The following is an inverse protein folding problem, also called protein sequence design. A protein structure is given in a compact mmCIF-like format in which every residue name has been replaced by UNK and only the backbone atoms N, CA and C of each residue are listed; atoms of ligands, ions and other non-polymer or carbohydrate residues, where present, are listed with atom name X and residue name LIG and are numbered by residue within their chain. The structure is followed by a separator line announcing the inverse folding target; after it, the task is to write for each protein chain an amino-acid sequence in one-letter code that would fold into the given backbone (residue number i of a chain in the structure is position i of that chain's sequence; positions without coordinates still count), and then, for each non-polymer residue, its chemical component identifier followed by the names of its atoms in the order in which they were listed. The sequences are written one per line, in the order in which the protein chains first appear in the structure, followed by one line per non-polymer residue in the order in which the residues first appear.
data_IF_107700682332
#
_entry.id   IF_107700682332
#
_cell.length_a   1.000
_cell.length_b   1.000
_cell.length_c   1.000
_cell.angle_alpha   90.00
_cell.angle_beta   90.00
_cell.angle_gamma   90.00
#
_symmetry.space_group_name_H-M   'P 1'
#
loop_
_entity.id
_entity.type
_entity.pdbx_description
1 polymer ?
#
# COMPACT_ATOMS: atom_id res chain seq x y z
N UNK A 1 -34.94 -6.94 14.31
CA UNK A 1 -34.29 -5.28 13.79
C UNK A 1 -34.55 -4.34 14.53
N UNK A 2 -33.40 -4.17 15.46
CA UNK A 2 -33.48 -3.17 16.45
C UNK A 2 -33.21 -1.44 15.60
N UNK A 3 -34.23 -0.67 15.86
CA UNK A 3 -33.47 0.84 16.05
C UNK A 3 -32.51 1.50 16.64
N UNK A 4 -31.79 1.70 15.58
CA UNK A 4 -30.34 1.94 16.18
C UNK A 4 -30.80 3.54 16.15
N UNK A 5 -31.01 4.40 17.39
CA UNK A 5 -31.33 5.45 17.34
C UNK A 5 -30.06 6.52 17.58
N UNK A 6 -29.37 7.47 16.70
CA UNK A 6 -28.62 8.08 16.47
C UNK A 6 -28.92 9.69 16.88
N UNK A 7 -27.97 10.43 17.35
CA UNK A 7 -28.08 11.81 17.61
C UNK A 7 -28.59 12.31 19.62
N UNK A 8 -28.65 13.39 19.94
CA UNK A 8 -28.75 13.44 20.61
C UNK A 8 -30.58 13.36 21.19
N UNK A 9 -31.03 13.17 22.51
CA UNK A 9 -32.11 12.10 22.86
C UNK A 9 -32.55 12.23 24.06
N UNK A 10 -31.55 13.37 25.01
CA UNK A 10 -31.41 13.41 26.23
C UNK A 10 -31.69 15.03 26.58
N UNK A 11 -32.32 15.60 27.90
CA UNK A 11 -33.15 16.36 28.68
C UNK A 11 -31.68 17.00 28.66
N UNK A 12 -31.18 18.50 28.41
CA UNK A 12 -30.19 19.21 28.74
C UNK A 12 -30.84 19.42 30.26
N UNK A 13 -30.22 19.33 31.52
CA UNK A 13 -29.98 19.95 32.48
C UNK A 13 -29.07 20.84 32.78
N UNK A 14 -29.42 22.05 32.83
CA UNK A 14 -28.30 23.23 33.57
C UNK A 14 -27.95 23.37 35.09
N UNK A 15 -27.26 22.92 35.70
CA UNK A 15 -27.33 22.86 37.27
C UNK A 15 -26.35 24.47 37.48
N UNK A 16 -27.40 25.45 37.86
CA UNK A 16 -26.46 26.59 37.84
C UNK A 16 -27.18 28.06 38.55
N UNK A 17 -28.32 27.99 38.43
CA UNK A 17 -29.02 29.06 39.57
C UNK A 17 -30.05 28.43 40.40
N UNK A 18 -29.97 29.00 41.44
CA UNK A 18 -30.62 28.68 43.27
C UNK A 18 -31.52 29.10 42.57
N UNK A 19 -32.59 27.98 42.79
CA UNK A 19 -34.23 27.68 42.18
C UNK A 19 -34.32 27.08 40.62
N UNK A 20 -34.58 25.77 41.08
CA UNK A 20 -34.75 25.00 40.20
C UNK A 20 -34.86 24.04 39.42
N UNK A 21 -34.63 22.95 38.87
CA UNK A 21 -34.30 22.29 37.83
C UNK A 21 -35.24 22.52 36.51
N UNK A 22 -34.71 23.79 36.01
CA UNK A 22 -35.57 23.97 34.77
C UNK A 22 -35.47 23.04 33.15
N UNK A 23 -36.53 22.09 33.24
CA UNK A 23 -36.66 21.45 31.86
C UNK A 23 -36.76 22.23 30.59
N UNK A 24 -35.86 22.51 29.83
CA UNK A 24 -36.42 23.33 28.59
C UNK A 24 -36.89 22.56 27.70
N UNK A 25 -37.96 22.59 27.41
CA UNK A 25 -38.76 22.22 26.36
C UNK A 25 -38.60 22.67 25.06
N UNK A 26 -37.85 23.71 24.66
CA UNK A 26 -38.16 24.12 23.98
C UNK A 26 -37.76 23.49 22.08
N UNK A 27 -38.81 23.78 21.20
CA UNK A 27 -38.43 22.91 20.30
C UNK A 27 -37.08 23.35 19.81
N UNK A 28 -35.93 22.85 19.45
CA UNK A 28 -34.79 23.36 19.51
C UNK A 28 -34.73 23.41 17.61
N UNK A 29 -33.91 24.11 17.26
CA UNK A 29 -34.22 24.73 15.69
C UNK A 29 -33.17 23.79 15.49
N UNK A 30 -33.17 22.99 14.32
CA UNK A 30 -32.58 21.78 13.94
C UNK A 30 -32.04 22.18 12.70
N UNK A 31 -30.54 22.60 12.27
CA UNK A 31 -30.31 22.54 11.22
C UNK A 31 -29.77 21.50 10.47
N UNK A 32 -29.91 21.23 9.83
CA UNK A 32 -29.32 19.78 9.38
C UNK A 32 -28.47 20.17 8.29
N UNK A 33 -27.31 19.47 8.17
CA UNK A 33 -25.78 19.64 7.69
C UNK A 33 -25.17 21.19 8.08
N UNK A 34 -23.97 21.35 6.82
CA UNK A 34 -23.37 22.61 7.12
C UNK A 34 -23.39 23.27 5.91
N UNK A 35 -23.53 24.56 6.53
CA UNK A 35 -23.97 25.82 5.42
C UNK A 35 -22.88 25.62 3.75
N UNK A 36 -22.02 25.06 4.27
CA UNK A 36 -20.76 25.02 2.82
C UNK A 36 -21.33 23.48 2.22
N UNK A 37 -21.71 22.48 2.61
CA UNK A 37 -22.63 21.49 2.01
C UNK A 37 -23.36 22.21 1.13
N UNK A 38 -24.76 22.82 1.92
CA UNK A 38 -26.03 23.60 1.46
C UNK A 38 -25.45 24.32 0.23
N UNK A 39 -24.83 25.58 0.31
CA UNK A 39 -24.43 26.16 -1.15
C UNK A 39 -22.76 25.44 -1.67
N UNK A 40 -22.80 23.71 -1.74
CA UNK A 40 -22.30 23.23 -2.54
C UNK A 40 -20.50 23.59 -3.20
N UNK A 41 -19.83 24.10 -1.80
CA UNK A 41 -18.47 24.83 -1.86
C UNK A 41 -17.24 23.71 -2.62
N UNK A 42 -17.99 22.57 -2.86
CA UNK A 42 -16.94 21.35 -3.03
C UNK A 42 -17.43 21.34 -4.66
N UNK A 43 -18.46 22.15 -5.15
CA UNK A 43 -18.70 22.36 -6.85
C UNK A 43 -17.58 23.09 -7.86
N UNK A 44 -17.38 22.93 -8.93
CA UNK A 44 -15.83 23.22 -9.26
C UNK A 44 -16.79 24.62 -10.22
N UNK A 45 -18.26 24.61 -10.43
CA UNK A 45 -19.32 26.02 -11.05
C UNK A 45 -19.11 26.81 -9.60
N UNK A 46 -19.56 26.62 -8.37
CA UNK A 46 -19.88 27.16 -7.40
C UNK A 46 -18.49 28.27 -6.64
N UNK A 47 -17.45 27.91 -7.49
CA UNK A 47 -16.23 28.26 -6.54
C UNK A 47 -16.26 29.78 -6.58
N UNK A 48 -16.68 30.36 -8.03
CA UNK A 48 -16.85 31.72 -7.65
C UNK A 48 -17.72 32.59 -7.07
N UNK A 49 -18.92 31.38 -6.41
CA UNK A 49 -19.53 32.11 -5.35
C UNK A 49 -19.47 32.26 -4.18
N UNK A 50 -17.71 31.68 -3.58
CA UNK A 50 -17.41 31.31 -2.62
C UNK A 50 -16.84 32.42 -2.04
N UNK A 51 -16.72 32.99 -1.41
CA UNK A 51 -15.56 34.23 -0.89
C UNK A 51 -14.72 33.58 0.20
N UNK A 52 -13.74 32.99 -0.49
CA UNK A 52 -12.55 32.63 0.10
C UNK A 52 -11.28 33.33 0.42
N UNK A 53 -10.76 32.89 1.61
CA UNK A 53 -9.76 33.63 1.96
C UNK A 53 -8.28 32.92 2.45
N UNK A 54 -7.34 33.72 2.39
CA UNK A 54 -6.03 33.06 2.08
C UNK A 54 -5.51 32.74 3.12
N UNK A 55 -5.58 31.27 3.31
CA UNK A 55 -4.72 30.62 4.53
C UNK A 55 -3.33 31.28 5.53
N UNK A 56 -4.33 31.63 6.79
CA UNK A 56 -3.49 32.43 7.69
C UNK A 56 -3.27 31.30 8.71
N UNK A 57 -1.94 31.52 8.61
CA UNK A 57 -1.23 30.41 9.87
C UNK A 57 -1.34 30.80 11.43
N UNK A 58 -2.30 29.63 12.02
CA UNK A 58 -3.01 30.05 13.48
C UNK A 58 -2.71 28.47 13.63
N UNK A 59 -3.19 28.32 15.19
CA UNK A 59 -3.78 26.83 15.65
C UNK A 59 -4.89 26.07 14.64
N UNK A 60 -4.50 25.02 14.77
CA UNK A 60 -5.78 24.32 14.05
C UNK A 60 -7.00 24.74 14.78
N UNK A 61 -8.04 25.21 13.46
CA UNK A 61 -9.36 25.53 14.09
C UNK A 61 -10.13 24.42 13.19
N UNK A 62 -11.28 24.07 14.16
CA UNK A 62 -12.72 23.41 13.65
C UNK A 62 -13.66 23.62 12.94
N UNK A 63 -14.31 23.07 11.89
CA UNK A 63 -15.47 23.29 11.05
C UNK A 63 -14.83 24.78 9.97
N UNK A 64 -13.51 24.19 9.31
CA UNK A 64 -13.09 24.92 8.46
C UNK A 64 -13.08 24.06 7.20
N UNK A 65 -13.48 25.54 6.06
CA UNK A 65 -13.31 24.68 4.52
C UNK A 65 -12.27 24.83 3.92
N UNK A 66 -11.14 24.06 3.42
CA UNK A 66 -10.03 24.73 2.16
C UNK A 66 -10.24 24.39 1.03
N UNK A 67 -9.38 25.28 0.35
CA UNK A 67 -9.21 24.58 -1.03
C UNK A 67 -7.67 24.72 -1.62
N UNK A 68 -8.15 24.37 -2.90
CA UNK A 68 -6.19 24.57 -3.73
C UNK A 68 -6.83 24.06 -5.15
N UNK A 69 -5.97 24.18 -6.14
CA UNK A 69 -5.65 23.53 -7.48
C UNK A 69 -4.05 22.72 -7.37
N UNK A 70 -4.54 21.81 -7.86
CA UNK A 70 -3.11 20.71 -8.70
C UNK A 70 -2.99 19.96 -9.73
N UNK A 71 -2.07 19.55 -10.02
CA UNK A 71 -2.03 19.14 -11.53
C UNK A 71 -1.60 17.67 -11.40
N UNK A 72 -1.98 16.60 -12.16
CA UNK A 72 -2.43 15.14 -11.71
C UNK A 72 -1.01 15.03 -12.34
N UNK A 73 -0.52 13.76 -10.74
CA UNK A 73 0.49 13.21 -11.29
C UNK A 73 0.62 12.12 -11.99
N UNK A 74 1.99 12.54 -13.22
CA UNK A 74 2.34 11.89 -14.05
C UNK A 74 1.88 10.29 -14.45
N UNK A 75 2.01 9.22 -15.43
CA UNK A 75 1.98 7.84 -15.53
C UNK A 75 0.26 7.44 -15.14
N UNK A 76 0.52 5.86 -14.80
CA UNK A 76 -0.41 5.29 -14.92
C UNK A 76 -1.10 4.73 -13.57
N UNK A 77 0.02 4.78 -12.26
CA UNK A 77 -0.07 4.65 -10.80
C UNK A 77 -1.17 4.78 -10.52
N UNK A 78 -1.89 4.01 -9.33
CA UNK A 78 -3.09 4.91 -8.56
C UNK A 78 -2.33 6.13 -7.88
N UNK A 79 -3.33 7.07 -7.66
CA UNK A 79 -3.35 7.73 -7.23
C UNK A 79 -3.46 8.19 -5.38
N UNK A 80 -3.20 8.62 -4.28
CA UNK A 80 -3.65 8.75 -3.16
C UNK A 80 -3.48 10.19 -2.24
N UNK A 81 -4.10 10.94 -2.03
CA UNK A 81 -3.97 11.84 -0.83
C UNK A 81 -3.91 11.32 0.70
N UNK A 82 -2.59 11.88 1.12
CA UNK A 82 -2.28 11.75 2.34
C UNK A 82 -2.86 12.78 3.62
N UNK A 83 -4.10 12.30 4.18
CA UNK A 83 -4.42 13.39 5.04
C UNK A 83 -4.21 12.72 6.58
N UNK A 84 -3.26 12.50 6.73
CA UNK A 84 -2.91 11.79 8.25
C UNK A 84 -2.56 13.43 8.86
N UNK A 85 -1.91 14.32 8.48
CA UNK A 85 -1.67 15.41 8.97
C UNK A 85 -3.23 16.49 9.43
N UNK A 86 -4.27 15.81 8.92
CA UNK A 86 -5.57 16.09 9.38
C UNK A 86 -6.21 15.69 10.01
N UNK A 87 -7.32 16.11 10.73
CA UNK A 87 -8.44 15.22 11.89
C UNK A 87 -9.39 14.65 11.09
N UNK A 88 -10.51 15.11 10.95
CA UNK A 88 -11.80 14.55 11.08
C UNK A 88 -12.14 15.31 9.75
N UNK A 89 -13.03 14.90 9.10
CA UNK A 89 -14.17 15.53 7.92
C UNK A 89 -14.23 15.10 6.17
N UNK A 90 -14.22 15.18 5.12
CA UNK A 90 -14.72 15.47 3.53
C UNK A 90 -13.59 16.05 2.78
N UNK A 91 -13.19 15.18 2.05
CA UNK A 91 -12.80 15.67 0.73
C UNK A 91 -13.58 15.62 -0.41
N UNK A 92 -13.39 16.31 -1.58
CA UNK A 92 -13.90 16.34 -2.82
C UNK A 92 -12.71 16.26 -3.73
N UNK A 93 -12.66 15.89 -4.83
CA UNK A 93 -11.86 16.11 -6.11
C UNK A 93 -12.22 16.63 -7.35
N UNK A 94 -12.50 17.88 -8.09
CA UNK A 94 -13.54 18.24 -8.88
C UNK A 94 -15.12 17.85 -8.66
N UNK A 95 -15.68 18.22 -7.43
CA UNK A 95 -17.29 17.88 -7.13
C UNK A 95 -17.22 16.18 -6.43
N UNK A 96 -16.49 15.25 -7.16
CA UNK A 96 -16.35 13.83 -6.69
C UNK A 96 -15.68 13.43 -5.41
N UNK A 97 -17.11 13.18 -4.23
CA UNK A 97 -16.97 13.34 -2.78
C UNK A 97 -15.91 12.10 -3.18
N UNK A 98 -14.35 12.02 -2.11
CA UNK A 98 -13.67 11.40 -2.03
C UNK A 98 -13.95 10.04 -0.78
N UNK A 99 -14.50 10.74 -0.01
CA UNK A 99 -15.09 10.24 1.24
C UNK A 99 -14.82 11.02 2.16
N UNK A 100 -15.18 10.34 3.52
CA UNK A 100 -14.83 10.38 4.86
C UNK A 100 -13.43 10.55 4.93
N UNK A 101 -12.52 11.03 5.69
CA UNK A 101 -11.03 10.87 6.49
C UNK A 101 -11.63 11.05 7.96
N UNK A 102 -10.55 10.49 8.72
CA UNK A 102 -10.49 10.37 10.36
C UNK A 102 -9.31 9.64 10.49
N UNK A 103 -8.31 10.75 11.00
CA UNK A 103 -6.93 10.42 11.81
C UNK A 103 -7.44 9.73 13.06
N UNK A 104 -7.78 8.41 13.13
CA UNK A 104 -7.97 7.76 14.28
C UNK A 104 -6.67 6.83 14.66
N UNK A 105 -5.75 6.91 15.42
CA UNK A 105 -4.87 5.86 15.96
C UNK A 105 -5.46 4.60 16.77
N UNK A 106 -4.96 3.60 16.01
CA UNK A 106 -5.37 2.15 16.15
C UNK A 106 -5.01 1.83 17.34
N UNK A 107 -5.06 0.45 18.26
CA UNK A 107 -4.92 -0.10 19.18
C UNK A 107 -3.18 -0.38 19.23
N UNK A 108 -2.37 -0.14 20.22
CA UNK A 108 -1.17 -0.52 20.10
C UNK A 108 -0.93 -1.89 20.38
N UNK A 109 -2.13 -2.50 21.00
CA UNK A 109 -1.86 -4.22 20.76
C UNK A 109 -2.81 -4.86 20.09
N UNK A 110 -2.83 -6.15 19.70
CA UNK A 110 -4.06 -6.90 19.13
C UNK A 110 -2.93 -7.36 17.58
N UNK A 111 -2.12 -7.03 17.10
CA UNK A 111 -1.41 -7.23 16.06
C UNK A 111 -0.14 -8.18 16.55
N UNK A 112 -0.92 -9.48 15.91
CA UNK A 112 0.75 -10.42 16.50
C UNK A 112 1.93 -10.29 15.54
N UNK A 113 3.06 -11.03 16.08
CA UNK A 113 4.57 -11.02 15.36
C UNK A 113 4.23 -11.32 14.30
N UNK A 114 3.72 -12.63 14.32
CA UNK A 114 3.75 -13.47 12.67
C UNK A 114 2.33 -13.57 12.37
N UNK A 115 1.92 -14.05 11.13
CA UNK A 115 0.65 -14.42 10.78
C UNK A 115 1.09 -15.36 9.95
N UNK A 116 0.40 -16.89 10.09
CA UNK A 116 0.56 -18.53 9.45
C UNK A 116 -0.81 -18.43 8.50
N UNK A 117 -0.58 -18.61 7.00
CA UNK A 117 -2.19 -18.63 6.40
C UNK A 117 -2.89 -20.33 7.08
N UNK A 118 -2.47 -20.97 7.56
CA UNK A 118 -2.28 -22.67 7.98
C UNK A 118 -3.31 -22.23 9.27
N UNK A 119 -4.04 -23.37 9.49
CA UNK A 119 -4.97 -23.22 10.67
C UNK A 119 -5.94 -22.35 10.80
N UNK A 120 -7.31 -22.51 11.93
CA UNK A 120 -8.59 -21.91 11.54
C UNK A 120 -8.29 -20.49 11.78
N UNK A 121 -8.97 -19.35 10.87
CA UNK A 121 -8.97 -17.89 10.30
C UNK A 121 -9.66 -17.58 11.41
N UNK A 122 -9.49 -16.69 12.32
CA UNK A 122 -10.00 -15.09 13.01
C UNK A 122 -10.08 -13.79 12.74
N UNK A 123 -10.75 -12.98 12.63
CA UNK A 123 -10.64 -11.30 12.04
C UNK A 123 -9.07 -10.65 12.70
N UNK A 124 -8.77 -11.53 14.11
CA UNK A 124 -7.75 -10.72 14.70
C UNK A 124 -6.35 -11.45 14.17
N UNK A 125 -6.47 -12.68 13.78
CA UNK A 125 -5.48 -13.50 13.55
C UNK A 125 -4.57 -13.14 12.53
N UNK A 126 -4.17 -11.96 11.58
CA UNK A 126 -3.39 -11.14 11.31
C UNK A 126 -3.82 -9.12 10.89
N UNK A 127 -3.92 -9.20 11.90
CA UNK A 127 -4.08 -7.65 11.85
C UNK A 127 -2.92 -6.79 11.92
N UNK A 128 -2.59 -5.34 10.80
CA UNK A 128 -1.75 -5.23 10.99
C UNK A 128 -1.82 -4.03 11.08
N UNK A 129 -0.83 -2.80 10.99
CA UNK A 129 -0.92 -1.26 11.58
C UNK A 129 -1.42 -0.94 12.96
N UNK A 130 -1.21 -1.82 14.14
CA UNK A 130 -1.34 -1.08 15.07
C UNK A 130 -0.49 -0.35 15.44
N UNK A 131 -0.94 1.04 16.87
CA UNK A 131 -0.31 2.11 16.64
C UNK A 131 -0.24 3.25 15.80
N UNK A 132 -0.52 2.99 14.93
CA UNK A 132 -0.78 3.88 13.40
C UNK A 132 -2.13 4.30 13.55
N UNK A 133 -1.90 5.24 12.12
CA UNK A 133 -3.43 6.24 11.99
C UNK A 133 -4.10 4.91 11.43
N UNK A 134 -4.96 4.45 11.59
CA UNK A 134 -5.83 3.71 10.87
C UNK A 134 -6.00 3.80 9.23
N UNK A 135 -6.28 4.80 8.61
CA UNK A 135 -6.33 5.39 7.83
C UNK A 135 -5.84 6.73 7.24
N UNK A 136 -4.59 7.10 6.65
CA UNK A 136 -3.48 8.69 6.38
C UNK A 136 -4.00 8.41 4.85
N UNK A 137 -4.01 7.52 4.07
CA UNK A 137 -4.34 7.58 2.55
C UNK A 137 -5.80 7.29 1.98
N UNK A 138 -6.10 8.01 1.40
CA UNK A 138 -7.59 8.13 0.12
C UNK A 138 -7.26 8.01 -0.91
N UNK A 139 -7.47 6.72 -1.70
CA UNK A 139 -7.92 6.71 -3.09
C UNK A 139 -8.30 7.82 -4.31
N UNK A 140 -7.60 8.60 -4.90
CA UNK A 140 -8.28 9.04 -5.93
C UNK A 140 -8.31 8.30 -7.22
N UNK A 141 -9.29 7.72 -7.77
CA UNK A 141 -9.74 7.44 -9.08
C UNK A 141 -8.98 8.74 -10.24
N UNK A 142 -8.27 7.47 -10.91
CA UNK A 142 -7.30 8.40 -12.20
C UNK A 142 -8.28 9.41 -13.25
N UNK A 143 -9.80 8.75 -13.02
CA UNK A 143 -10.67 9.26 -14.32
C UNK A 143 -11.38 10.36 -13.55
N UNK A 144 -11.58 10.46 -12.12
CA UNK A 144 -11.51 12.01 -11.81
C UNK A 144 -10.69 13.54 -11.89
N UNK A 145 -9.35 12.99 -12.57
CA UNK A 145 -8.43 13.80 -12.70
C UNK A 145 -8.24 14.36 -14.32
N UNK A 146 -8.12 15.88 -14.35
CA UNK A 146 -7.42 16.20 -15.47
C UNK A 146 -6.05 16.31 -14.89
N UNK A 147 -5.53 16.62 -16.66
CA UNK A 147 -4.12 17.02 -16.30
C UNK A 147 -3.35 18.05 -15.47
N UNK A 148 -4.08 18.68 -15.50
CA UNK A 148 -3.90 20.40 -14.45
C UNK A 148 -5.14 20.83 -14.12
N UNK A 149 -5.27 21.79 -13.11
CA UNK A 149 -6.38 22.60 -12.73
C UNK A 149 -7.46 21.55 -12.18
N UNK A 150 -6.91 20.79 -11.22
CA UNK A 150 -7.80 19.61 -10.24
C UNK A 150 -8.30 20.61 -9.17
N UNK A 151 -9.57 21.04 -8.68
CA UNK A 151 -10.00 21.39 -7.22
C UNK A 151 -10.18 20.26 -6.84
N UNK A 152 -9.12 20.43 -4.88
CA UNK A 152 -9.39 20.00 -3.95
C UNK A 152 -10.13 20.89 -3.48
N UNK A 153 -10.69 20.48 -2.45
CA UNK A 153 -11.99 21.12 -1.77
C UNK A 153 -11.68 19.89 -0.04
N UNK A 154 -11.39 20.88 0.66
CA UNK A 154 -11.72 19.89 2.04
C UNK A 154 -12.65 20.60 3.38
N UNK A 155 -13.34 19.44 3.73
CA UNK A 155 -13.99 20.04 4.97
C UNK A 155 -13.25 19.58 6.18
N UNK A 156 -13.16 20.37 7.35
CA UNK A 156 -12.32 19.62 8.49
C UNK A 156 -13.02 20.36 9.82
N UNK A 157 -13.63 19.27 10.27
CA UNK A 157 -14.43 19.37 11.52
C UNK A 157 -13.71 19.17 12.61
N UNK A 158 -11.87 18.89 12.66
CA UNK A 158 -11.66 18.63 14.54
C UNK A 158 -10.42 19.67 14.65
N UNK A 159 -9.73 20.16 13.13
CA UNK A 159 -8.49 20.87 13.42
C UNK A 159 -7.22 19.71 12.51
N UNK A 160 -6.70 20.11 11.57
CA UNK A 160 -5.83 19.69 10.87
C UNK A 160 -4.44 20.53 10.43
N UNK A 161 -3.45 20.15 10.08
CA UNK A 161 -2.72 21.18 9.18
C UNK A 161 -2.49 20.89 7.45
N UNK A 162 -3.12 21.85 6.68
CA UNK A 162 -3.54 21.45 5.07
C UNK A 162 -2.21 21.65 4.32
N UNK A 163 -1.08 22.74 5.00
CA UNK A 163 0.30 22.28 4.36
C UNK A 163 0.96 20.84 4.29
N UNK A 164 0.36 19.82 4.98
CA UNK A 164 1.24 18.88 5.27
C UNK A 164 0.56 17.64 4.85
N UNK A 165 -0.55 18.06 3.66
CA UNK A 165 -1.50 17.38 2.78
C UNK A 165 -0.25 17.08 1.25
N UNK A 166 -0.17 15.78 1.08
CA UNK A 166 0.27 15.67 -0.27
C UNK A 166 -0.48 14.33 -0.81
N UNK A 167 0.06 14.78 -2.12
CA UNK A 167 -0.99 13.76 -3.42
C UNK A 167 0.16 12.91 -3.95
N UNK A 168 0.31 11.58 -3.54
CA UNK A 168 1.30 10.73 -4.51
C UNK A 168 0.45 9.42 -5.26
N UNK A 169 1.31 9.35 -6.07
CA UNK A 169 1.14 8.04 -7.10
C UNK A 169 1.75 6.51 -6.29
N UNK A 170 0.69 5.49 -5.92
CA UNK A 170 0.85 4.59 -5.23
C UNK A 170 1.32 2.85 -5.97
N UNK A 171 2.09 2.82 -5.84
CA UNK A 171 2.65 1.25 -6.50
C UNK A 171 3.37 0.06 -5.46
N UNK A 172 3.25 -1.14 -5.92
CA UNK A 172 4.20 -1.85 -4.82
C UNK A 172 5.74 -1.79 -5.27
N UNK A 173 6.94 -1.02 -4.21
CA UNK A 173 8.06 -0.86 -5.10
C UNK A 173 9.04 -2.31 -4.49
N UNK A 174 8.11 -2.80 -3.74
CA UNK A 174 9.21 -4.01 -2.88
C UNK A 174 7.94 -5.69 -2.70
N UNK A 175 8.30 -5.88 -3.14
CA UNK A 175 7.79 -7.61 -3.60
C UNK A 175 8.87 -8.42 -2.52
N UNK A 176 8.29 -9.41 -1.85
CA UNK A 176 8.84 -10.48 -0.75
C UNK A 176 7.83 -11.89 -0.68
N UNK A 177 8.50 -13.07 -0.64
CA UNK A 177 8.14 -14.07 0.20
C UNK A 177 8.71 -15.18 0.88
N UNK A 178 8.58 -15.32 1.61
CA UNK A 178 9.06 -16.81 2.59
C UNK A 178 8.17 -18.16 2.21
N UNK A 179 8.59 -19.13 1.63
CA UNK A 179 7.73 -20.46 1.55
C UNK A 179 9.26 -21.51 2.02
N UNK A 180 8.63 -22.26 2.72
CA UNK A 180 9.11 -23.31 3.19
C UNK A 180 8.72 -24.86 2.57
N UNK A 181 9.67 -25.90 2.70
CA UNK A 181 9.71 -27.48 2.02
C UNK A 181 8.68 -27.76 2.69
N UNK A 182 8.38 -27.51 3.83
CA UNK A 182 6.96 -28.23 4.37
C UNK A 182 5.69 -27.30 3.88
N UNK A 183 5.57 -25.90 2.93
CA UNK A 183 4.12 -25.17 2.76
C UNK A 183 3.46 -26.50 1.92
N UNK A 184 2.72 -25.83 1.77
CA UNK A 184 1.41 -26.72 0.73
C UNK A 184 2.16 -26.46 -0.96
N UNK A 185 2.08 -27.62 -1.51
CA UNK A 185 2.10 -26.93 -3.12
C UNK A 185 1.05 -25.77 -3.66
N UNK A 186 1.31 -24.87 -4.70
CA UNK A 186 0.32 -24.56 -5.56
C UNK A 186 -1.35 -24.89 -5.76
N UNK A 187 -2.10 -24.48 -5.03
CA UNK A 187 -3.65 -24.89 -5.49
C UNK A 187 -3.79 -25.33 -6.46
N UNK A 188 -3.42 -24.97 -7.69
CA UNK A 188 -3.77 -25.69 -8.85
C UNK A 188 -3.20 -27.02 -9.23
N UNK A 189 -1.98 -27.58 -8.45
CA UNK A 189 -1.11 -28.48 -8.27
C UNK A 189 -2.35 -30.07 -7.87
N UNK A 190 -3.25 -29.01 -7.56
CA UNK A 190 -4.09 -30.47 -6.73
C UNK A 190 -5.14 -31.02 -7.58
N UNK A 191 -5.53 -29.92 -8.96
CA UNK A 191 -5.75 -30.70 -10.00
C UNK A 191 -5.26 -31.66 -10.61
N UNK A 192 -4.52 -31.62 -10.95
CA UNK A 192 -3.71 -32.31 -11.78
C UNK A 192 -4.04 -33.62 -11.92
N UNK A 193 -4.30 -34.24 -13.04
CA UNK A 193 -4.27 -35.83 -13.41
C UNK A 193 -3.77 -36.88 -12.88
N UNK A 194 -2.38 -36.42 -12.76
CA UNK A 194 -1.62 -37.09 -11.64
C UNK A 194 -1.71 -37.52 -10.33
N UNK A 195 -2.28 -36.60 -9.81
CA UNK A 195 -2.50 -36.83 -8.51
C UNK A 195 -4.19 -36.74 -8.22
N UNK A 196 -5.09 -36.65 -8.72
CA UNK A 196 -6.31 -36.95 -9.03
C UNK A 196 -6.18 -38.02 -9.10
N UNK A 197 -5.43 -39.09 -9.75
CA UNK A 197 -5.41 -40.60 -9.90
C UNK A 197 -4.53 -41.00 -9.04
N UNK A 198 -3.99 -40.69 -8.27
CA UNK A 198 -3.43 -41.46 -7.26
C UNK A 198 -1.98 -41.96 -7.95
N UNK A 199 -1.74 -41.67 -8.71
CA UNK A 199 -0.22 -41.58 -9.04
C UNK A 199 0.91 -40.68 -8.48
N UNK A 200 0.51 -39.70 -8.34
CA UNK A 200 1.91 -39.29 -7.81
C UNK A 200 1.24 -38.22 -6.05
N UNK A 201 1.86 -38.56 -5.25
CA UNK A 201 1.60 -38.13 -3.55
C UNK A 201 1.45 -36.53 -3.82
N UNK A 202 1.00 -35.88 -3.30
CA UNK A 202 0.98 -34.34 -2.96
C UNK A 202 1.96 -33.85 -2.07
N UNK A 203 2.97 -34.85 -1.59
CA UNK A 203 4.19 -35.15 -0.82
C UNK A 203 4.99 -34.52 -1.35
N UNK A 204 5.08 -34.98 -2.98
CA UNK A 204 6.17 -35.11 -4.17
C UNK A 204 6.39 -33.72 -4.65
N UNK A 205 4.93 -32.97 -4.73
CA UNK A 205 5.30 -31.55 -5.57
C UNK A 205 5.90 -30.22 -4.67
N UNK A 206 6.86 -29.88 -5.19
CA UNK A 206 7.65 -28.93 -4.08
C UNK A 206 6.74 -27.42 -4.02
N UNK A 207 6.28 -27.07 -3.26
CA UNK A 207 5.44 -25.75 -2.49
C UNK A 207 6.95 -24.77 -3.97
N UNK A 208 5.69 -23.49 -4.34
CA UNK A 208 6.26 -22.67 -5.34
C UNK A 208 6.17 -21.56 -4.88
N UNK A 209 7.40 -19.99 -4.61
CA UNK A 209 7.31 -18.64 -4.26
C UNK A 209 6.83 -18.02 -5.27
N UNK A 210 5.46 -17.82 -5.62
CA UNK A 210 5.05 -16.73 -6.46
C UNK A 210 5.11 -15.06 -6.62
N UNK A 211 5.77 -14.05 -6.91
CA UNK A 211 6.31 -12.75 -6.67
C UNK A 211 5.69 -12.29 -8.22
N UNK A 212 4.79 -10.88 -7.77
CA UNK A 212 4.14 -10.48 -9.07
C UNK A 212 3.72 -8.36 -8.71
N UNK A 213 4.91 -8.26 -9.68
CA UNK A 213 4.76 -6.88 -9.14
C UNK A 213 3.20 -6.12 -9.66
N UNK A 214 2.70 -4.87 -9.40
CA UNK A 214 1.68 -4.47 -9.59
C UNK A 214 1.44 -3.77 -11.53
N UNK A 215 0.48 -3.64 -12.32
CA UNK A 215 0.20 -3.90 -14.08
C UNK A 215 1.18 -3.07 -13.78
N UNK A 216 1.30 -2.59 -14.91
CA UNK A 216 2.56 -1.61 -15.92
C UNK A 216 3.68 -1.67 -15.30
N UNK A 217 4.43 -2.79 -14.03
CA UNK A 217 5.54 -2.49 -13.58
C UNK A 217 6.33 -4.01 -14.09
N UNK A 218 7.70 -4.25 -13.76
CA UNK A 218 8.36 -5.40 -13.58
C UNK A 218 9.55 -5.66 -12.50
N UNK A 219 9.61 -6.58 -12.50
CA UNK A 219 10.81 -6.68 -11.05
C UNK A 219 12.00 -6.28 -11.66
N UNK A 220 12.71 -5.37 -11.24
CA UNK A 220 13.97 -4.86 -11.52
C UNK A 220 14.98 -5.32 -11.10
N UNK A 221 15.21 -5.61 -9.82
CA UNK A 221 16.13 -6.31 -9.14
C UNK A 221 15.81 -7.23 -8.05
N UNK A 222 16.39 -7.93 -7.85
CA UNK A 222 16.75 -9.03 -6.42
C UNK A 222 17.71 -8.58 -5.49
N UNK A 223 16.77 -7.86 -4.97
CA UNK A 223 17.89 -7.50 -3.36
C UNK A 223 18.20 -8.20 -2.11
N UNK A 224 17.38 -9.51 -2.17
CA UNK A 224 17.35 -10.53 -1.31
C UNK A 224 17.14 -11.61 -2.17
N UNK A 225 17.82 -12.87 -2.10
CA UNK A 225 17.38 -14.88 -1.84
C UNK A 225 18.15 -15.70 -1.29
N UNK A 226 17.54 -16.58 -0.19
CA UNK A 226 18.22 -17.51 0.29
C UNK A 226 17.58 -18.91 0.47
N UNK A 227 17.86 -19.86 -0.13
CA UNK A 227 17.79 -21.00 -0.32
C UNK A 227 18.39 -21.55 0.92
N UNK A 228 17.39 -21.90 2.24
CA UNK A 228 18.13 -22.55 3.54
C UNK A 228 17.12 -22.29 4.89
N UNK A 229 18.35 -21.62 5.77
CA UNK A 229 17.48 -21.54 7.10
C UNK A 229 17.41 -19.78 7.73
N UNK A 230 17.04 -18.84 6.30
CA UNK A 230 17.24 -17.52 6.38
C UNK A 230 16.30 -16.83 7.71
N UNK A 231 16.85 -16.01 8.10
CA UNK A 231 16.07 -15.39 9.77
C UNK A 231 14.94 -14.04 9.39
N UNK A 232 14.53 -13.70 9.98
CA UNK A 232 13.91 -12.22 9.39
C UNK A 232 12.41 -12.39 8.66
N UNK A 233 12.05 -11.39 8.61
CA UNK A 233 10.62 -11.18 7.49
C UNK A 233 10.98 -10.30 6.43
N UNK A 234 10.02 -9.95 5.47
CA UNK A 234 9.78 -8.95 4.50
C UNK A 234 10.76 -7.31 4.72
N UNK A 235 11.79 -6.93 4.18
CA UNK A 235 12.41 -5.62 4.05
C UNK A 235 13.56 -6.16 5.56
N UNK A 236 13.62 -7.38 5.76
CA UNK A 236 15.04 -7.76 6.91
C UNK A 236 14.90 -9.25 7.28
N UNK A 237 15.07 -9.58 6.02
CA UNK A 237 15.65 -10.64 5.81
C UNK A 237 17.11 -11.21 6.02
N UNK A 238 17.46 -12.16 6.23
CA UNK A 238 19.20 -12.43 6.48
C UNK A 238 19.26 -13.88 6.43
N UNK A 239 20.43 -13.81 5.97
CA UNK A 239 21.20 -15.35 5.15
C UNK A 239 21.35 -16.01 6.73
N UNK A 240 21.15 -17.31 7.08
CA UNK A 240 21.44 -17.85 8.47
C UNK A 240 22.22 -19.05 7.59
N UNK A 241 23.20 -19.66 8.82
CA UNK A 241 23.83 -20.47 8.86
C UNK A 241 23.59 -21.65 7.84
N UNK A 242 22.87 -21.96 7.09
CA UNK A 242 22.67 -22.77 5.73
C UNK A 242 22.13 -21.82 4.54
N UNK A 243 22.87 -21.96 3.66
CA UNK A 243 22.33 -21.12 2.54
C UNK A 243 22.99 -21.52 1.45
N UNK A 244 22.20 -21.71 0.22
CA UNK A 244 22.28 -22.34 -1.22
C UNK A 244 23.55 -21.06 -1.97
N UNK A 245 24.56 -21.09 -2.51
CA UNK A 245 25.51 -20.14 -3.37
C UNK A 245 24.59 -19.60 -4.32
N UNK A 246 23.99 -20.36 -5.17
CA UNK A 246 22.88 -20.10 -6.49
C UNK A 246 21.94 -19.67 -5.99
N UNK A 247 21.17 -19.43 -4.97
CA UNK A 247 20.05 -18.78 -4.63
C UNK A 247 19.54 -17.10 -5.09
N UNK A 248 20.91 -16.27 -5.15
CA UNK A 248 20.44 -15.06 -6.15
C UNK A 248 20.13 -15.44 -7.77
N UNK A 249 21.22 -16.07 -8.42
CA UNK A 249 21.09 -16.56 -10.18
C UNK A 249 20.16 -17.24 -10.26
N UNK A 250 19.67 -18.17 -9.11
CA UNK A 250 18.39 -19.28 -9.55
C UNK A 250 16.95 -17.96 -10.02
N UNK A 251 17.23 -17.54 -8.63
CA UNK A 251 16.07 -16.42 -8.51
C UNK A 251 15.90 -15.21 -9.81
N UNK A 252 17.16 -14.41 -10.22
CA UNK A 252 17.30 -13.51 -10.88
C UNK A 252 16.69 -14.10 -12.10
N UNK A 253 17.61 -14.91 -12.99
CA UNK A 253 17.02 -15.88 -13.70
C UNK A 253 15.57 -15.85 -14.06
N UNK A 254 14.95 -16.36 -12.74
CA UNK A 254 13.54 -16.72 -13.30
C UNK A 254 12.73 -15.67 -13.07
N UNK A 255 13.08 -14.32 -12.46
CA UNK A 255 12.29 -13.24 -12.24
C UNK A 255 12.78 -12.12 -12.94
N UNK A 256 13.77 -11.38 -13.21
CA UNK A 256 14.11 -10.29 -13.49
C UNK A 256 13.38 -10.08 -14.96
N UNK A 257 13.19 -8.84 -15.21
CA UNK A 257 12.59 -8.51 -16.16
C UNK A 257 11.10 -8.69 -16.77
N UNK A 258 10.09 -8.84 -15.50
CA UNK A 258 9.11 -9.98 -15.59
C UNK A 258 8.58 -9.10 -14.68
N UNK A 259 6.78 -9.02 -15.10
CA UNK A 259 5.99 -8.59 -13.80
C UNK A 259 5.86 -9.63 -13.14
N UNK A 260 5.61 -11.16 -12.88
CA UNK A 260 5.37 -12.09 -12.47
C UNK A 260 6.27 -13.20 -12.90
N UNK A 261 6.70 -13.74 -11.47
CA UNK A 261 7.61 -15.17 -11.70
C UNK A 261 7.52 -15.95 -11.00
N UNK A 262 7.89 -17.55 -10.70
CA UNK A 262 7.36 -18.08 -9.50
C UNK A 262 8.88 -19.29 -9.88
N UNK A 263 9.28 -19.95 -8.97
CA UNK A 263 10.49 -20.65 -8.43
C UNK A 263 9.97 -21.37 -7.47
N UNK A 264 10.52 -22.98 -7.62
CA UNK A 264 9.90 -24.35 -6.94
C UNK A 264 11.03 -24.10 -5.89
N UNK A 265 10.32 -24.30 -4.81
CA UNK A 265 11.43 -24.60 -3.47
C UNK A 265 11.76 -26.23 -3.35
N UNK A 266 13.02 -26.34 -3.82
CA UNK A 266 13.16 -27.71 -3.86
C UNK A 266 14.47 -27.92 -4.17
N UNK A 267 15.99 -29.08 -3.19
CA UNK A 267 16.58 -29.14 -3.71
C UNK A 267 16.98 -29.41 -4.75
N UNK A 268 16.75 -29.64 -5.89
CA UNK A 268 16.82 -30.28 -7.37
C UNK A 268 16.80 -28.26 -8.10
N UNK A 269 15.71 -27.67 -7.62
CA UNK A 269 15.72 -25.99 -8.51
C UNK A 269 17.51 -25.56 -7.79
N UNK A 270 17.94 -25.59 -6.94
CA UNK A 270 19.20 -25.20 -6.11
C UNK A 270 20.09 -25.82 -6.48
N UNK A 271 20.21 -27.04 -7.16
CA UNK A 271 21.22 -28.01 -7.70
C UNK A 271 21.67 -28.58 -6.76
N UNK A 272 21.79 -28.70 -5.53
CA UNK A 272 22.05 -29.37 -4.63
C UNK A 272 21.47 -29.05 -3.22
N UNK A 273 21.58 -30.08 -2.38
CA UNK A 273 21.29 -29.75 -0.80
C UNK A 273 21.74 -29.14 0.02
N UNK A 274 21.71 -27.70 0.18
CA UNK A 274 22.83 -26.90 0.96
C UNK A 274 22.80 -27.33 2.69
N UNK A 275 22.02 -27.99 2.95
CA UNK A 275 22.20 -28.55 4.49
C UNK A 275 21.32 -29.63 4.87
N UNK A 276 21.82 -30.99 4.83
CA UNK A 276 21.54 -32.35 5.01
C UNK A 276 20.94 -31.94 6.36
N UNK A 277 19.13 -32.33 6.57
CA UNK A 277 18.73 -32.54 7.99
C UNK A 277 18.52 -31.47 8.71
N UNK A 278 18.60 -29.93 7.60
CA UNK A 278 17.68 -28.92 8.09
C UNK A 278 16.56 -28.72 7.24
N UNK A 279 15.07 -28.70 7.77
CA UNK A 279 14.05 -27.87 7.03
C UNK A 279 14.72 -26.64 6.07
N UNK A 280 15.08 -26.47 4.88
CA UNK A 280 14.84 -25.07 4.30
C UNK A 280 13.50 -24.55 3.74
N UNK A 281 13.72 -23.05 3.54
CA UNK A 281 13.07 -21.96 3.03
C UNK A 281 13.72 -21.44 1.97
N UNK A 282 13.03 -20.82 1.24
CA UNK A 282 13.43 -19.86 -0.12
C UNK A 282 12.50 -18.78 0.65
N UNK A 283 13.89 -17.22 0.63
CA UNK A 283 13.19 -16.49 1.10
C UNK A 283 13.62 -15.42 -0.22
N UNK A 284 13.07 -14.56 -0.21
CA UNK A 284 13.22 -13.69 -1.72
C UNK A 284 12.85 -12.30 -1.28
N UNK A 285 13.47 -11.26 -1.75
CA UNK A 285 13.27 -10.04 -1.76
C UNK A 285 13.02 -8.82 -2.98
N UNK A 286 12.40 -8.28 -3.52
CA UNK A 286 12.29 -7.94 -4.96
C UNK A 286 12.54 -6.42 -4.98
N UNK A 287 12.54 -5.74 -6.16
CA UNK A 287 12.22 -4.42 -6.16
C UNK A 287 11.43 -4.50 -7.42
N UNK A 288 10.35 -3.97 -7.80
CA UNK A 288 9.74 -3.16 -8.68
C UNK A 288 9.81 -1.74 -9.31
N UNK A 289 9.65 -1.65 -10.46
CA UNK A 289 9.60 -0.84 -11.42
C UNK A 289 8.69 -0.27 -12.62
N UNK A 290 8.34 0.34 -13.16
CA UNK A 290 7.54 1.04 -14.54
C UNK A 290 8.61 0.13 -15.13
N UNK A 291 8.12 -0.30 -16.05
CA UNK A 291 8.56 -0.82 -17.54
C UNK A 291 9.15 -0.24 -18.33
N UNK A 292 8.47 1.09 -18.14
CA UNK A 292 9.22 2.27 -19.20
C UNK A 292 10.45 2.61 -18.44
N UNK A 293 10.97 3.00 -17.34
CA UNK A 293 11.97 2.75 -16.63
C UNK A 293 12.93 2.01 -16.40
N UNK A 294 12.36 0.69 -16.61
CA UNK A 294 13.50 -0.55 -16.65
C UNK A 294 14.03 -0.60 -18.13
N UNK A 295 13.29 -0.25 -19.18
CA UNK A 295 13.48 -0.34 -20.67
C UNK A 295 14.32 1.14 -20.98
N UNK A 296 14.25 2.21 -20.01
CA UNK A 296 14.85 3.23 -20.34
C UNK A 296 16.41 2.60 -19.48
N UNK A 297 16.71 2.04 -18.35
CA UNK A 297 17.82 1.93 -17.50
C UNK A 297 18.69 0.62 -18.18
N UNK A 298 17.79 -0.29 -19.10
CA UNK A 298 18.66 -1.29 -19.75
C UNK A 298 19.03 -0.45 -21.03
N UNK A 299 18.22 0.22 -21.60
CA UNK A 299 18.91 0.63 -22.80
C UNK A 299 20.29 1.58 -22.43
N UNK A 300 20.26 2.34 -21.37
CA UNK A 300 21.31 3.37 -21.07
C UNK A 300 22.26 1.80 -20.48
N UNK A 301 22.58 1.21 -20.16
CA UNK A 301 23.52 -0.02 -19.85
C UNK A 301 23.93 -1.03 -20.89
N UNK A 302 23.06 -1.00 -21.63
CA UNK A 302 23.24 -2.00 -23.37
C UNK A 302 24.24 -0.62 -23.81
N UNK A 303 24.15 1.04 -23.76
CA UNK A 303 24.95 1.38 -24.62
C UNK A 303 26.25 1.76 -23.57
N UNK A 304 26.38 2.13 -22.01
CA UNK A 304 27.39 1.86 -21.69
C UNK A 304 28.66 0.68 -22.24
N UNK A 305 27.74 -1.05 -21.89
CA UNK A 305 28.51 -1.68 -22.76
C UNK A 305 29.06 -1.81 -23.49
N UNK A 306 28.37 -1.03 -24.57
CA UNK A 306 28.81 -1.08 -26.59
C UNK A 306 30.29 -0.22 -26.07
N UNK A 307 30.17 1.22 -25.30
CA UNK A 307 31.35 1.80 -25.50
C UNK A 307 32.49 1.30 -24.41
N UNK A 308 32.05 0.37 -23.54
CA UNK A 308 33.45 -0.03 -22.74
C UNK A 308 34.50 -1.19 -23.81
N UNK A 309 32.79 -1.97 -24.37
CA UNK A 309 34.02 -3.00 -26.19
C UNK A 309 34.65 -1.93 -26.79
N UNK A 310 34.29 -0.87 -26.99
CA UNK A 310 34.94 -0.04 -28.53
C UNK A 310 36.22 0.72 -27.30
N UNK A 311 36.27 1.05 -26.26
CA UNK A 311 37.30 1.41 -25.97
C UNK A 311 38.19 0.40 -25.96
N UNK A 312 37.97 -0.82 -25.32
CA UNK A 312 39.10 -2.21 -25.23
C UNK A 312 39.34 -2.55 -26.21
N UNK A 313 38.63 -2.12 -27.53
CA UNK A 313 38.67 -2.26 -29.05
C UNK A 313 40.36 -1.70 -29.58
N UNK A 314 39.74 -0.65 -29.47
CA UNK A 314 41.03 0.12 -29.79
C UNK A 314 41.80 0.81 -29.43
N UNK A 315 41.87 0.06 -27.84
CA UNK A 315 43.09 -0.05 -27.06
C UNK A 315 43.97 -0.94 -27.52
N UNK A 316 43.38 -2.37 -27.61
CA UNK A 316 44.44 -3.53 -28.40
C UNK A 316 45.03 -3.13 -29.76
N UNK A 317 44.00 -2.39 -30.22
CA UNK A 317 44.58 -1.70 -31.86
C UNK A 317 45.82 -0.91 -31.47
N UNK A 318 45.93 -0.15 -30.49
CA UNK A 318 46.88 0.90 -30.63
C UNK A 318 48.03 0.71 -29.82
N UNK A 319 47.57 -1.16 -29.68
CA UNK A 319 49.28 -1.48 -29.19
C UNK A 319 49.75 -3.06 -29.91
N UNK A 320 49.24 -2.42 -30.71
CA UNK A 320 49.86 -3.80 -32.23
C UNK A 320 50.51 -2.82 -33.44
#
# INVERSE_FOLDING_TARGET
MGSMNRGYRRQLAYPGRATGIYTQLSAGLCQVGLKGEAAKYYAPEEQENVDWVDLQLGAPSAFIWYKTYFDAPKGSDPVAIDLGSMGKGFAWINGHGLGRYWSLVAPKSGCPKTCDYRGTYKESKCVTNCGELTQSWYHIPREWLQDSNNLLVIFEETGGNPLKISLKTHYTKTVCAKVSENDYPPLSSWWHPNIVSGKKSFSDVPPEIHLRCDDGHVISGITFASFGNSGGSCQKFSVGHCHASSSLSVVQTACLGKNKCKVSVSNATFGKDPCRGTLKSLAVEAECTSSSNFSDLHAMNLLEYQKTVEESRESFSASA
#
